data_IF_640937410045
#
_entry.id   IF_640937410045
#
_cell.length_a   1.000
_cell.length_b   1.000
_cell.length_c   1.000
_cell.angle_alpha   90.00
_cell.angle_beta   90.00
_cell.angle_gamma   90.00
#
_symmetry.space_group_name_H-M   'P 1'
#
loop_
_entity.id
_entity.type
_entity.pdbx_description
1 polymer ?
#
# COMPACT_ATOMS: atom_id res chain seq x y z
N UNK A 1 23.44 -6.18 -21.40
CA UNK A 1 22.19 -5.59 -21.88
C UNK A 1 21.40 -6.00 -21.83
N UNK A 2 20.33 -4.38 -20.56
CA UNK A 2 19.37 -4.93 -19.55
C UNK A 2 18.15 -4.34 -20.94
N UNK A 3 17.30 -5.72 -21.21
CA UNK A 3 16.56 -5.11 -22.03
C UNK A 3 14.71 -5.10 -21.60
N UNK A 4 15.16 -3.71 -22.19
CA UNK A 4 13.69 -2.69 -21.03
C UNK A 4 12.68 -2.98 -22.46
N UNK A 5 11.24 -3.31 -21.92
CA UNK A 5 10.16 -3.39 -23.09
C UNK A 5 10.00 -1.94 -22.96
N UNK A 6 9.70 -1.37 -24.36
CA UNK A 6 8.83 -0.06 -24.66
C UNK A 6 7.47 0.16 -24.19
N UNK A 7 7.25 -0.45 -23.41
CA UNK A 7 5.93 -0.48 -22.72
C UNK A 7 5.67 -0.37 -21.38
N UNK A 8 4.73 0.39 -20.72
CA UNK A 8 4.56 0.18 -19.20
C UNK A 8 3.55 -0.24 -18.91
N UNK A 9 3.63 -1.36 -17.95
CA UNK A 9 2.58 -2.02 -17.16
C UNK A 9 2.04 -1.38 -15.73
N UNK A 10 0.48 -0.69 -15.67
CA UNK A 10 -0.11 -0.81 -14.47
C UNK A 10 0.08 -1.37 -13.73
N UNK A 11 -0.15 -1.19 -12.34
CA UNK A 11 0.01 -1.91 -10.93
C UNK A 11 -2.11 -1.38 -10.46
N UNK A 12 -1.95 -0.51 -10.62
CA UNK A 12 -3.55 0.01 -10.90
C UNK A 12 -4.85 0.02 -11.45
N UNK A 13 -4.83 -0.05 -12.82
CA UNK A 13 -4.71 -0.11 -14.13
C UNK A 13 -5.84 -1.96 -14.31
N UNK A 14 -5.36 -2.65 -13.73
CA UNK A 14 -4.87 -3.92 -14.26
C UNK A 14 -4.59 -4.41 -15.14
N UNK A 15 -3.61 -4.56 -15.45
CA UNK A 15 -3.10 -4.81 -16.90
C UNK A 15 -3.26 -6.19 -17.09
N UNK A 16 -3.29 -6.84 -18.48
CA UNK A 16 -2.58 -8.04 -18.54
C UNK A 16 -1.64 -8.47 -19.42
N UNK A 17 -0.82 -9.31 -19.10
CA UNK A 17 -0.37 -10.25 -19.65
C UNK A 17 -0.27 -11.35 -20.00
N UNK A 18 -0.11 -11.49 -21.47
CA UNK A 18 -0.79 -12.85 -22.15
C UNK A 18 0.82 -12.99 -22.97
N UNK A 19 0.56 -14.08 -22.72
CA UNK A 19 1.58 -15.15 -23.43
C UNK A 19 0.67 -16.10 -24.33
N UNK A 20 1.22 -16.02 -26.21
CA UNK A 20 0.27 -16.31 -27.63
C UNK A 20 1.45 -17.37 -27.53
N UNK A 21 0.83 -18.04 -28.54
CA UNK A 21 1.47 -19.09 -29.57
C UNK A 21 1.60 -18.94 -30.54
N UNK A 22 2.23 -19.33 -31.97
CA UNK A 22 2.33 -18.70 -33.21
C UNK A 22 1.56 -18.47 -33.79
N UNK A 23 0.30 -19.28 -33.40
CA UNK A 23 -1.25 -19.49 -33.99
C UNK A 23 -2.73 -18.23 -33.29
N UNK A 24 -2.11 -17.26 -32.87
CA UNK A 24 -2.33 -16.13 -31.76
C UNK A 24 -3.00 -16.98 -30.68
N UNK A 25 -2.89 -18.35 -30.13
CA UNK A 25 -3.79 -18.47 -29.05
C UNK A 25 -3.29 -18.52 -27.69
N UNK A 26 -3.76 -18.07 -26.75
CA UNK A 26 -3.27 -17.91 -25.63
C UNK A 26 -2.80 -18.80 -24.39
N UNK A 27 -1.34 -19.36 -24.15
CA UNK A 27 -1.12 -20.22 -23.81
C UNK A 27 -1.24 -19.62 -22.26
N UNK A 28 -1.31 -18.54 -21.75
CA UNK A 28 -0.82 -18.43 -20.63
C UNK A 28 -1.42 -17.02 -20.23
N UNK A 29 -2.03 -16.38 -19.45
CA UNK A 29 -2.18 -15.00 -19.01
C UNK A 29 -1.91 -14.75 -17.50
N UNK A 30 -1.92 -13.32 -16.94
CA UNK A 30 -1.63 -12.90 -16.04
C UNK A 30 -2.56 -11.26 -15.65
N UNK A 31 -3.29 -11.42 -15.04
CA UNK A 31 -3.88 -9.82 -14.41
C UNK A 31 -3.26 -9.73 -13.39
N UNK A 32 -2.92 -8.25 -13.67
CA UNK A 32 -2.11 -7.12 -12.62
C UNK A 32 -3.43 -6.90 -11.70
N UNK A 33 -3.54 -7.12 -10.25
CA UNK A 33 -4.19 -7.19 -9.76
C UNK A 33 -3.94 -6.50 -8.11
N UNK A 34 -2.98 -6.70 -8.40
CA UNK A 34 -1.97 -6.33 -6.58
C UNK A 34 -0.50 -5.36 -6.84
N UNK A 35 -0.84 -4.57 -6.10
CA UNK A 35 0.44 -3.38 -6.01
C UNK A 35 1.67 -4.36 -5.36
N UNK A 36 2.70 -4.26 -5.81
CA UNK A 36 3.53 -4.60 -4.84
C UNK A 36 4.66 -3.08 -4.15
N UNK A 37 5.49 -3.56 -3.21
CA UNK A 37 5.88 -2.97 -2.56
C UNK A 37 7.36 -3.03 -3.54
N UNK A 38 8.70 -2.21 -3.38
CA UNK A 38 9.45 -1.61 -3.93
C UNK A 38 10.23 -3.03 -3.40
N UNK A 39 11.38 -3.97 -4.71
CA UNK A 39 11.91 -5.09 -4.48
C UNK A 39 10.69 -6.03 -4.04
N UNK A 40 9.38 -6.19 -4.16
CA UNK A 40 8.95 -7.54 -4.41
C UNK A 40 8.41 -7.44 -5.70
N UNK A 41 7.83 -8.70 -5.94
CA UNK A 41 7.27 -9.37 -7.46
C UNK A 41 6.20 -10.25 -7.13
N UNK A 42 5.36 -10.54 -7.88
CA UNK A 42 4.10 -11.41 -8.08
C UNK A 42 4.33 -12.55 -9.11
N UNK A 43 4.65 -14.10 -8.92
CA UNK A 43 5.26 -14.93 -9.73
C UNK A 43 4.05 -16.14 -9.35
N UNK A 44 4.30 -17.06 -10.28
CA UNK A 44 3.56 -18.51 -9.43
C UNK A 44 3.91 -18.93 -8.09
N UNK A 45 3.39 -19.44 -7.64
CA UNK A 45 4.04 -20.29 -6.08
C UNK A 45 5.40 -21.26 -6.14
N UNK A 46 4.73 -21.96 -7.50
CA UNK A 46 6.46 -22.60 -8.21
C UNK A 46 5.88 -22.37 -9.17
N UNK A 47 7.61 -23.01 -9.67
CA UNK A 47 7.37 -22.97 -11.36
C UNK A 47 5.97 -24.35 -11.65
N UNK A 48 5.47 -23.32 -12.66
CA UNK A 48 4.77 -23.96 -12.88
C UNK A 48 2.67 -24.80 -12.67
N UNK A 49 2.81 -23.48 -11.18
CA UNK A 49 1.89 -23.36 -10.44
C UNK A 49 0.76 -22.76 -10.92
N UNK A 50 -0.30 -23.06 -10.77
CA UNK A 50 -1.61 -22.47 -10.84
C UNK A 50 -1.83 -20.83 -10.11
N UNK A 51 -1.53 -21.66 -9.13
CA UNK A 51 -1.67 -19.70 -8.17
C UNK A 51 -0.27 -18.98 -8.33
N UNK A 52 -1.08 -17.74 -8.15
CA UNK A 52 0.00 -16.62 -7.78
C UNK A 52 0.56 -16.16 -6.77
N UNK A 53 1.19 -15.95 -6.14
CA UNK A 53 2.27 -15.30 -4.86
C UNK A 53 3.02 -14.46 -5.08
N UNK A 54 2.87 -13.94 -3.93
CA UNK A 54 4.12 -12.56 -3.32
C UNK A 54 5.13 -13.07 -2.90
N UNK A 55 6.50 -12.47 -3.69
CA UNK A 55 7.49 -12.59 -3.40
C UNK A 55 9.09 -11.77 -3.09
N UNK A 56 8.49 -11.61 -1.34
CA UNK A 56 9.90 -10.09 -1.20
C UNK A 56 11.38 -10.48 -1.09
N UNK A 57 11.39 -11.32 -1.98
CA UNK A 57 13.21 -11.17 -2.67
C UNK A 57 12.99 -12.43 -3.91
N UNK A 58 12.98 -11.23 -5.07
CA UNK A 58 12.74 -11.76 -6.39
C UNK A 58 13.81 -12.83 -6.72
N UNK A 59 13.13 -13.97 -7.94
CA UNK A 59 14.39 -15.05 -8.31
C UNK A 59 14.61 -14.81 -9.21
N UNK A 60 15.44 -13.63 -10.44
CA UNK A 60 15.45 -13.98 -11.68
C UNK A 60 16.25 -15.20 -12.19
N UNK A 61 16.15 -15.59 -13.16
CA UNK A 61 16.80 -16.94 -13.58
C UNK A 61 16.80 -17.88 -13.01
N UNK A 62 15.89 -18.49 -11.56
CA UNK A 62 16.09 -19.11 -10.61
C UNK A 62 14.41 -19.58 -10.73
N UNK A 63 14.46 -20.57 -9.69
CA UNK A 63 13.29 -21.08 -9.34
C UNK A 63 12.51 -20.28 -8.32
N UNK A 64 11.16 -19.85 -8.46
CA UNK A 64 10.65 -19.33 -7.67
C UNK A 64 10.60 -20.38 -6.27
N UNK A 65 10.92 -19.39 -5.36
CA UNK A 65 11.28 -19.65 -3.47
C UNK A 65 10.85 -18.69 -2.41
N UNK A 66 10.46 -19.17 -1.57
CA UNK A 66 10.08 -18.37 -0.76
C UNK A 66 8.41 -17.48 -0.90
N UNK A 67 7.40 -18.13 -1.42
CA UNK A 67 6.27 -17.94 -1.55
C UNK A 67 5.63 -17.13 -0.89
N UNK A 68 4.73 -16.31 -0.36
CA UNK A 68 4.23 -15.57 0.73
C UNK A 68 2.44 -15.10 0.26
N UNK A 69 1.97 -14.87 1.03
CA UNK A 69 0.13 -14.45 0.68
C UNK A 69 0.43 -12.71 0.73
N UNK A 70 -0.39 -12.43 0.02
CA UNK A 70 -0.49 -11.11 -0.36
C UNK A 70 -0.46 -10.32 0.73
N UNK A 71 -0.17 -8.66 0.81
CA UNK A 71 -0.30 -8.17 2.34
C UNK A 71 -1.63 -7.84 2.53
N UNK A 72 -1.27 -8.16 4.15
CA UNK A 72 -2.74 -7.36 4.79
C UNK A 72 -3.32 -6.07 4.70
N UNK A 73 -4.80 -6.15 3.94
CA UNK A 73 -5.52 -5.48 4.14
C UNK A 73 -5.37 -3.92 4.97
N UNK A 74 -4.90 -2.69 3.82
CA UNK A 74 -4.57 -1.34 4.32
C UNK A 74 -5.70 -0.79 5.30
N UNK A 75 -5.02 -0.56 6.20
CA UNK A 75 -6.37 0.39 7.36
C UNK A 75 -7.15 1.94 6.66
N UNK A 76 -8.23 2.00 7.07
CA UNK A 76 -8.65 2.77 6.71
C UNK A 76 -9.01 3.88 7.86
N UNK A 77 -9.02 5.32 7.26
CA UNK A 77 -8.93 6.03 8.58
C UNK A 77 -10.38 6.95 8.38
N UNK A 78 -11.04 7.18 9.32
CA UNK A 78 -12.58 7.60 9.60
C UNK A 78 -12.96 8.99 9.04
N UNK A 79 -11.95 9.94 8.96
CA UNK A 79 -11.94 11.48 9.06
C UNK A 79 -10.64 11.75 7.82
N UNK A 80 -11.21 12.14 6.62
CA UNK A 80 -10.14 12.72 5.83
C UNK A 80 -8.68 13.74 6.07
N UNK A 81 -7.79 13.69 5.46
CA UNK A 81 -7.05 14.71 5.24
C UNK A 81 -7.18 16.45 5.27
N UNK A 82 -7.01 17.19 5.88
CA UNK A 82 -7.53 18.71 5.65
C UNK A 82 -7.36 19.81 6.44
N UNK A 83 -7.76 20.56 6.59
CA UNK A 83 -8.05 21.54 7.72
C UNK A 83 -8.94 21.83 8.41
N UNK A 84 -9.16 21.43 9.70
CA UNK A 84 -10.05 21.51 10.96
C UNK A 84 -10.11 22.62 11.76
N UNK A 85 -10.81 23.72 12.19
CA UNK A 85 -10.66 24.47 12.82
C UNK A 85 -10.52 24.43 14.62
N UNK A 86 -11.04 22.99 15.01
CA UNK A 86 -10.56 22.74 16.15
C UNK A 86 -10.76 20.84 16.24
N UNK A 87 -10.24 20.76 17.87
CA UNK A 87 -9.51 18.78 17.74
C UNK A 87 -10.61 17.77 17.30
N UNK A 88 -9.89 17.10 16.48
CA UNK A 88 -10.74 16.10 15.54
C UNK A 88 -10.70 14.66 16.36
N UNK A 89 -11.57 13.73 16.07
CA UNK A 89 -11.47 12.50 16.50
C UNK A 89 -11.40 11.19 15.39
N UNK A 90 -10.65 10.60 15.23
CA UNK A 90 -10.39 10.03 13.76
C UNK A 90 -9.99 7.93 14.55
N UNK A 91 -11.35 7.36 14.09
CA UNK A 91 -11.28 5.99 13.94
C UNK A 91 -10.12 5.32 13.01
N UNK A 92 -9.64 3.93 12.96
CA UNK A 92 -9.26 3.48 12.13
C UNK A 92 -9.69 2.06 11.96
N UNK A 93 -10.39 1.58 10.91
CA UNK A 93 -10.27 0.45 10.69
C UNK A 93 -10.12 -0.39 10.03
N UNK A 94 -9.45 -1.96 9.84
CA UNK A 94 -8.83 -2.47 9.03
C UNK A 94 -10.04 -4.20 8.96
N UNK A 95 -9.97 -4.13 7.37
CA UNK A 95 -10.68 -5.80 7.13
C UNK A 95 -10.35 -6.96 7.68
N UNK A 96 -9.02 -6.90 7.99
CA UNK A 96 -8.52 -8.21 8.95
C UNK A 96 -8.75 -8.02 10.47
N UNK A 97 -9.88 -8.71 10.71
CA UNK A 97 -10.20 -8.58 12.07
C UNK A 97 -8.91 -9.10 13.35
N UNK A 98 -7.82 -9.87 12.67
CA UNK A 98 -6.97 -10.85 13.53
C UNK A 98 -5.88 -9.43 13.03
N UNK A 99 -5.74 -8.58 12.46
CA UNK A 99 -4.48 -7.90 12.35
C UNK A 99 -4.63 -6.82 13.15
N UNK A 100 -3.31 -6.36 13.98
CA UNK A 100 -2.73 -5.33 14.61
C UNK A 100 -2.44 -4.30 13.76
N UNK A 101 -3.24 -3.00 14.09
CA UNK A 101 -3.30 -1.97 13.80
C UNK A 101 -2.22 -1.36 14.50
N UNK A 102 -1.35 -0.61 13.65
CA UNK A 102 -0.39 0.27 14.75
C UNK A 102 0.21 1.45 13.92
N UNK A 103 0.11 2.62 14.29
CA UNK A 103 0.35 4.09 14.33
C UNK A 103 1.55 4.84 14.63
N UNK A 104 1.31 5.94 13.96
CA UNK A 104 2.30 7.01 14.27
C UNK A 104 1.49 8.66 13.93
N UNK A 105 1.87 9.50 15.03
CA UNK A 105 1.92 11.06 14.66
C UNK A 105 2.18 11.69 14.11
N UNK A 106 3.54 11.40 13.86
CA UNK A 106 4.67 12.35 13.33
C UNK A 106 5.13 12.10 11.90
N UNK A 107 4.30 11.24 11.22
CA UNK A 107 4.31 10.64 9.85
C UNK A 107 5.16 9.95 9.58
N UNK A 108 6.19 9.22 10.70
CA UNK A 108 7.37 8.11 10.06
C UNK A 108 6.53 7.09 10.44
N UNK A 109 7.48 5.83 9.58
CA UNK A 109 6.32 4.46 9.19
C UNK A 109 6.41 3.71 10.55
N UNK A 110 4.98 3.57 10.55
CA UNK A 110 4.39 2.56 11.34
C UNK A 110 5.55 0.92 11.60
N UNK A 111 5.74 0.57 12.78
CA UNK A 111 6.84 -0.42 12.68
C UNK A 111 6.03 -1.17 13.70
N UNK A 112 6.55 -2.63 14.20
CA UNK A 112 5.64 -3.79 14.55
C UNK A 112 5.86 -3.11 16.52
N UNK A 113 6.69 -2.17 16.46
CA UNK A 113 6.85 -1.80 17.89
C UNK A 113 6.26 -0.35 18.35
N UNK A 114 5.99 0.54 16.87
CA UNK A 114 4.93 1.39 17.34
C UNK A 114 3.51 1.05 17.96
N UNK A 115 2.91 2.19 18.34
CA UNK A 115 1.60 2.27 19.39
C UNK A 115 0.76 1.80 18.83
N UNK A 116 0.06 0.73 19.14
CA UNK A 116 -0.97 -0.36 18.68
C UNK A 116 -2.38 0.74 19.23
N UNK A 117 -3.56 0.42 17.59
CA UNK A 117 -4.26 1.37 17.81
C UNK A 117 -4.74 0.42 18.67
N UNK A 118 -6.39 1.00 20.00
CA UNK A 118 -6.71 0.09 20.57
C UNK A 118 -8.32 1.53 20.96
N UNK A 119 -8.36 2.21 20.07
CA UNK A 119 -9.53 3.12 20.14
C UNK A 119 -9.50 4.43 19.23
N UNK A 120 -10.46 5.34 19.21
CA UNK A 120 -10.40 6.53 18.71
C UNK A 120 -9.15 7.28 19.12
N UNK A 121 -8.32 8.38 18.28
CA UNK A 121 -7.09 8.75 18.80
C UNK A 121 -7.56 10.15 18.32
N UNK A 122 -7.55 11.33 19.49
CA UNK A 122 -7.93 12.65 19.53
C UNK A 122 -6.94 13.59 18.64
N UNK A 123 -6.73 14.19 17.46
CA UNK A 123 -6.18 15.16 17.19
C UNK A 123 -6.20 16.60 17.48
N UNK A 124 -5.47 16.91 18.16
CA UNK A 124 -5.71 18.29 18.90
C UNK A 124 -4.89 19.23 18.56
N UNK A 125 -3.53 18.97 18.08
CA UNK A 125 -2.77 19.96 17.19
C UNK A 125 -2.16 19.38 15.94
N UNK A 126 -2.29 19.95 14.64
CA UNK A 126 -1.11 19.48 13.21
C UNK A 126 -0.70 18.27 13.52
N UNK A 127 -1.21 17.20 13.03
CA UNK A 127 -0.17 15.87 13.12
C UNK A 127 -0.97 15.21 11.57
N UNK A 128 0.50 14.69 11.16
CA UNK A 128 0.44 13.27 9.38
C UNK A 128 0.19 12.21 11.02
N UNK A 129 -0.79 11.71 10.76
CA UNK A 129 -1.30 10.30 11.09
C UNK A 129 -1.01 9.37 9.97
N UNK A 130 -0.12 8.41 10.54
CA UNK A 130 0.52 7.08 9.51
C UNK A 130 -0.12 5.66 10.30
N UNK A 131 -0.68 4.89 9.88
CA UNK A 131 -1.28 3.65 10.18
C UNK A 131 -0.82 2.65 8.90
N UNK A 132 -0.21 1.33 9.73
CA UNK A 132 -0.38 -0.06 8.93
C UNK A 132 -0.98 -1.62 9.80
N UNK A 133 -1.40 -2.12 9.38
CA UNK A 133 -1.42 -3.64 9.82
C UNK A 133 -0.34 -4.20 9.95
N UNK A 134 -0.65 -5.00 11.11
CA UNK A 134 0.69 -5.85 11.44
C UNK A 134 -0.25 -7.14 11.59
N UNK A 135 0.42 -8.43 11.27
CA UNK A 135 -0.16 -9.71 11.96
C UNK A 135 0.35 -10.84 11.28
N UNK A 136 0.30 -12.32 10.89
CA UNK A 136 0.46 -13.08 10.19
C UNK A 136 0.92 -13.58 8.65
N UNK A 137 0.47 -12.24 8.14
CA UNK A 137 0.61 -12.07 7.16
C UNK A 137 1.81 -10.65 6.73
N UNK A 138 1.96 -10.36 5.19
CA UNK A 138 3.02 -9.25 4.71
C UNK A 138 2.44 -8.06 5.58
N UNK A 139 3.18 -7.28 6.20
CA UNK A 139 2.80 -5.72 6.34
C UNK A 139 2.00 -4.88 5.54
N UNK A 140 0.95 -4.57 5.67
CA UNK A 140 0.19 -3.86 4.71
C UNK A 140 0.46 -2.28 3.96
N UNK A 141 0.35 -1.82 3.43
CA UNK A 141 0.41 -0.51 2.75
C UNK A 141 -0.18 0.46 4.13
N UNK A 142 0.68 1.39 4.30
CA UNK A 142 0.70 2.59 4.80
C UNK A 142 -0.98 2.81 4.39
N UNK A 143 -1.81 3.90 5.39
CA UNK A 143 -2.33 4.86 5.44
C UNK A 143 -1.82 6.41 5.92
N UNK A 144 -2.14 7.44 5.11
CA UNK A 144 -1.34 8.26 5.74
C UNK A 144 -2.78 9.50 5.47
N UNK A 145 -2.46 9.77 6.36
CA UNK A 145 -3.37 11.52 6.21
C UNK A 145 -2.67 12.69 7.25
N UNK A 146 -2.68 14.19 6.62
CA UNK A 146 -2.37 14.90 7.19
C UNK A 146 -3.43 15.84 8.33
N UNK A 147 -3.90 16.40 9.19
CA UNK A 147 -4.64 16.66 9.87
C UNK A 147 -4.22 18.19 10.09
N UNK A 148 -4.13 19.78 9.48
CA UNK A 148 -3.90 21.43 9.81
C UNK A 148 -5.23 21.20 11.19
N UNK A 149 -4.48 21.36 12.39
CA UNK A 149 -5.68 21.99 13.38
C UNK A 149 -5.42 23.25 13.99
N UNK A 150 -6.45 24.10 14.02
CA UNK A 150 -6.71 25.55 13.83
C UNK A 150 -5.31 26.47 13.28
N UNK A 151 -5.04 26.08 11.66
CA UNK A 151 -4.56 26.71 10.99
C UNK A 151 -4.85 27.16 10.29
N UNK A 152 -4.61 28.77 10.08
CA UNK A 152 -5.08 30.10 8.85
C UNK A 152 -3.54 30.18 8.13
N UNK A 153 -4.31 29.85 6.93
CA UNK A 153 -3.09 30.12 5.93
C UNK A 153 -3.75 31.33 4.92
N UNK A 154 -3.21 31.52 3.98
CA UNK A 154 -3.44 32.71 2.97
C UNK A 154 -2.93 32.68 1.57
N UNK A 155 -2.00 31.35 1.53
CA UNK A 155 -1.88 30.64 0.18
C UNK A 155 -2.45 29.07 0.14
N UNK A 156 -2.32 28.60 -0.98
CA UNK A 156 -3.12 27.24 -1.27
C UNK A 156 -1.90 26.23 -0.96
N UNK A 157 -2.35 25.71 0.21
CA UNK A 157 -1.50 24.67 0.30
C UNK A 157 -1.55 22.86 0.32
N UNK A 158 -0.60 22.58 -0.20
CA UNK A 158 0.01 21.41 -0.69
C UNK A 158 0.48 20.10 0.26
N UNK A 159 -0.07 19.44 0.94
CA UNK A 159 0.40 17.66 1.51
C UNK A 159 0.54 17.05 0.24
N UNK A 160 1.91 16.48 0.66
CA UNK A 160 2.69 15.15 -0.45
C UNK A 160 2.78 14.44 0.59
N UNK A 161 2.61 13.28 0.30
CA UNK A 161 2.78 11.67 0.84
C UNK A 161 3.11 11.12 0.30
N UNK A 162 4.75 10.52 0.33
CA UNK A 162 5.30 9.50 -0.65
C UNK A 162 5.17 8.29 0.01
N UNK A 163 4.63 7.25 -0.93
CA UNK A 163 4.39 6.34 -0.62
C UNK A 163 4.38 5.09 -2.15
N UNK A 164 4.87 5.74 -3.29
CA UNK A 164 5.06 5.02 -3.97
C UNK A 164 4.08 5.33 -5.33
N UNK A 165 3.04 6.05 -4.02
CA UNK A 165 1.48 6.50 -4.97
C UNK A 165 1.35 8.06 -4.44
N UNK A 166 1.56 9.02 -5.70
CA UNK A 166 1.53 10.43 -5.01
C UNK A 166 0.17 11.01 -4.94
N UNK A 167 -0.28 10.83 -3.93
CA UNK A 167 -1.92 11.73 -3.77
C UNK A 167 -1.28 13.01 -3.81
N UNK A 168 -1.80 14.07 -4.68
CA UNK A 168 -1.64 15.14 -4.55
C UNK A 168 -3.20 15.71 -4.13
N UNK A 169 -3.32 16.12 -2.77
CA UNK A 169 -4.67 16.98 -2.34
C UNK A 169 -4.34 18.42 -2.88
N UNK A 170 -4.82 19.36 -3.54
CA UNK A 170 -4.92 20.54 -4.11
C UNK A 170 -6.20 21.02 -3.48
N UNK A 171 -6.40 21.84 -2.32
CA UNK A 171 -7.82 22.61 -1.44
C UNK A 171 -7.49 23.81 -1.99
#
# INVERSE_FOLDING_TARGET
NEYHPNFTLSQTDGDWIILSNTFGNVVDSFKIVHMTKANHSVGRSTNAAVDFKLFTTPTPNANNTGAQNFYLPTPVLSLQAGFYPSAQTVSITCADPTATIRYTLDGSDPVATSTAYTGPITIATTKVLRAAAFGTGLTSFNTTNTYFINVTHTIPVVSVCSQGVYNLVAQ
#
